data_IF_344655207326
#
_entry.id   IF_344655207326
#
_cell.length_a   1.000
_cell.length_b   1.000
_cell.length_c   1.000
_cell.angle_alpha   90.00
_cell.angle_beta   90.00
_cell.angle_gamma   90.00
#
_symmetry.space_group_name_H-M   'P 1'
#
loop_
_entity.id
_entity.type
_entity.pdbx_description
1 polymer ?
#
# COMPACT_ATOMS: atom_id res chain seq x y z
N UNK A 1 0.31 -3.86 -0.24
CA UNK A 1 1.39 -3.34 -0.78
C UNK A 1 2.49 -4.64 -0.65
N UNK A 2 2.93 -4.80 -2.16
CA UNK A 2 3.72 -5.62 -2.05
C UNK A 2 4.97 -5.65 -1.25
N UNK A 3 5.69 -6.76 -0.81
CA UNK A 3 6.76 -6.81 -0.15
C UNK A 3 8.29 -7.02 -0.90
N UNK A 4 9.08 -5.91 -0.17
CA UNK A 4 10.44 -5.61 -0.50
C UNK A 4 11.55 -5.88 -0.04
N UNK A 5 12.74 -5.75 -0.46
CA UNK A 5 13.93 -5.99 0.88
C UNK A 5 13.85 -5.60 2.41
N UNK A 6 13.28 -4.32 2.00
CA UNK A 6 13.51 -3.32 2.86
C UNK A 6 12.52 -4.12 4.33
N UNK A 7 11.49 -4.90 3.55
CA UNK A 7 10.80 -5.31 4.70
C UNK A 7 11.08 -6.76 5.62
N UNK A 8 11.98 -7.13 4.65
CA UNK A 8 12.94 -8.72 4.85
C UNK A 8 13.95 -8.21 5.61
N UNK A 9 14.27 -7.06 5.62
CA UNK A 9 15.31 -6.95 6.58
C UNK A 9 14.96 -6.39 8.12
N UNK A 10 13.97 -6.01 7.80
CA UNK A 10 13.48 -5.05 8.92
C UNK A 10 13.31 -6.46 9.92
N UNK A 11 12.28 -7.50 9.26
CA UNK A 11 12.24 -8.76 10.08
C UNK A 11 13.10 -9.49 10.52
N UNK A 12 14.20 -9.42 10.03
CA UNK A 12 15.48 -10.02 10.31
C UNK A 12 16.05 -9.21 11.38
N UNK A 13 16.06 -8.48 11.45
CA UNK A 13 16.76 -6.97 12.16
C UNK A 13 16.03 -7.41 14.14
N UNK A 14 14.68 -7.48 13.76
CA UNK A 14 14.10 -7.84 14.68
C UNK A 14 14.23 -8.47 15.49
N UNK A 15 14.16 -9.91 14.37
CA UNK A 15 14.30 -10.96 15.17
C UNK A 15 15.74 -11.52 15.68
N UNK A 16 17.09 -10.97 15.07
CA UNK A 16 18.28 -10.47 15.83
C UNK A 16 18.29 -10.07 17.17
N UNK A 17 17.77 -9.25 17.36
CA UNK A 17 17.58 -8.24 18.55
C UNK A 17 16.91 -9.29 19.97
N UNK A 18 15.60 -9.86 19.30
CA UNK A 18 14.98 -10.48 20.10
C UNK A 18 15.32 -11.82 20.44
N UNK A 19 16.79 -12.23 19.71
CA UNK A 19 17.55 -13.28 20.05
C UNK A 19 18.67 -12.79 20.72
N UNK A 20 19.12 -11.80 20.97
CA UNK A 20 20.23 -11.22 21.88
C UNK A 20 19.77 -11.29 23.04
N UNK A 21 18.28 -9.93 23.36
CA UNK A 21 17.98 -10.21 24.61
C UNK A 21 17.36 -10.95 24.88
N UNK A 22 16.74 -12.53 24.06
CA UNK A 22 16.64 -13.69 25.00
C UNK A 22 17.73 -14.26 25.89
N UNK A 23 18.90 -14.16 24.96
CA UNK A 23 20.24 -14.45 25.08
C UNK A 23 21.15 -14.06 27.05
N UNK A 24 20.46 -12.87 26.66
CA UNK A 24 20.75 -12.01 27.78
C UNK A 24 19.49 -11.88 28.99
N UNK A 25 19.63 -13.73 28.73
CA UNK A 25 18.29 -13.85 30.26
C UNK A 25 16.92 -12.94 29.95
N UNK A 26 15.99 -11.77 29.04
CA UNK A 26 15.24 -11.18 29.15
C UNK A 26 14.62 -12.28 28.62
N UNK A 27 12.62 -11.49 28.92
CA UNK A 27 11.12 -12.56 28.88
C UNK A 27 11.44 -11.58 27.56
N UNK A 28 11.40 -11.99 26.42
CA UNK A 28 11.08 -11.69 25.05
C UNK A 28 9.46 -11.86 24.33
N UNK A 29 9.03 -10.87 24.13
CA UNK A 29 7.60 -11.14 23.73
C UNK A 29 7.64 -10.45 22.22
N UNK A 30 7.42 -11.15 20.89
CA UNK A 30 7.55 -10.97 19.51
C UNK A 30 5.90 -10.43 19.23
N UNK A 31 5.78 -8.81 18.66
CA UNK A 31 4.33 -8.63 18.47
C UNK A 31 5.13 -7.92 16.99
N UNK A 32 3.54 -7.94 16.51
CA UNK A 32 3.41 -7.11 15.48
C UNK A 32 2.22 -6.46 15.42
N UNK A 33 2.44 -5.03 14.63
CA UNK A 33 1.08 -4.36 14.20
C UNK A 33 0.33 -4.89 13.11
N UNK A 34 -0.72 -4.81 13.53
CA UNK A 34 -1.64 -5.40 12.01
C UNK A 34 -2.54 -4.02 11.74
N UNK A 35 -2.23 -3.88 10.13
CA UNK A 35 -3.06 -2.43 10.04
C UNK A 35 -3.87 -3.20 9.06
N UNK A 36 -4.77 -3.01 8.96
CA UNK A 36 -5.92 -3.13 7.50
C UNK A 36 -6.78 -1.89 7.74
N UNK A 37 -6.50 -1.31 8.01
CA UNK A 37 -7.15 -0.09 7.36
C UNK A 37 -5.83 0.96 7.19
N UNK A 38 -6.35 1.72 5.63
CA UNK A 38 -5.20 3.34 5.44
C UNK A 38 -5.27 3.18 4.14
N UNK A 39 -4.59 4.52 3.53
CA UNK A 39 -4.92 5.32 2.37
C UNK A 39 -4.02 3.99 1.56
N UNK A 40 -2.99 2.95 1.85
CA UNK A 40 -2.48 2.11 0.75
C UNK A 40 -3.63 0.95 0.33
N UNK A 41 -4.53 0.64 1.20
CA UNK A 41 -5.43 -0.46 1.31
C UNK A 41 -6.57 0.23 0.25
N UNK A 42 -7.21 1.88 0.95
CA UNK A 42 -8.00 2.10 -0.49
C UNK A 42 -7.29 2.42 -1.44
N UNK A 43 -6.05 2.82 -1.75
CA UNK A 43 -5.40 2.62 -3.09
C UNK A 43 -5.73 1.60 -3.62
N UNK A 44 -5.55 0.50 -3.51
CA UNK A 44 -5.22 -0.93 -4.49
C UNK A 44 -7.02 -1.04 -4.60
N UNK A 45 -7.55 -0.98 -3.44
CA UNK A 45 -9.67 -1.12 -3.72
C UNK A 45 -9.58 -0.01 -4.50
N UNK A 46 -9.40 0.98 -4.49
CA UNK A 46 -10.06 1.56 -5.38
C UNK A 46 -9.64 1.71 -6.81
N UNK A 47 -8.39 1.27 -7.34
CA UNK A 47 -8.05 0.89 -7.97
C UNK A 47 -8.79 -0.61 -9.15
N UNK A 48 -8.69 -1.42 -7.82
CA UNK A 48 -9.86 -2.99 -8.54
C UNK A 48 -11.04 -2.43 -8.83
N UNK A 49 -11.73 -1.36 -8.10
CA UNK A 49 -12.85 -1.05 -8.40
C UNK A 49 -12.80 -0.08 -10.32
N UNK A 50 -12.21 0.47 -10.06
CA UNK A 50 -12.16 1.33 -11.52
C UNK A 50 -11.55 0.26 -12.75
N UNK A 51 -10.87 -0.59 -12.80
CA UNK A 51 -9.76 -1.05 -13.40
C UNK A 51 -9.65 -2.60 -13.24
N UNK A 52 -10.66 -3.07 -12.42
CA UNK A 52 -10.39 -4.92 -12.11
C UNK A 52 -11.63 -5.16 -13.14
N UNK A 53 -12.74 -5.10 -13.36
CA UNK A 53 -13.89 -5.72 -14.11
C UNK A 53 -14.37 -6.42 -12.75
N UNK A 54 -14.68 -6.79 -11.85
CA UNK A 54 -14.68 -7.67 -10.77
C UNK A 54 -13.80 -9.05 -10.63
N UNK A 55 -12.51 -8.69 -11.14
CA UNK A 55 -11.70 -9.93 -11.21
C UNK A 55 -11.42 -9.95 -9.51
N UNK A 56 -11.35 -11.57 -9.22
CA UNK A 56 -11.20 -12.25 -7.84
C UNK A 56 -10.07 -13.14 -7.76
N UNK A 57 -9.81 -13.40 -6.69
CA UNK A 57 -8.50 -14.21 -6.85
C UNK A 57 -8.98 -16.07 -7.10
N UNK A 58 -10.04 -16.08 -7.40
CA UNK A 58 -10.54 -17.51 -7.97
C UNK A 58 -10.63 -17.14 -9.66
N UNK A 59 -11.34 -16.41 -10.32
CA UNK A 59 -11.58 -16.16 -11.43
C UNK A 59 -9.83 -15.92 -12.09
N UNK A 60 -8.87 -14.91 -11.27
CA UNK A 60 -7.33 -15.21 -12.15
C UNK A 60 -6.32 -16.09 -11.22
N UNK A 61 -6.82 -16.79 -10.66
CA UNK A 61 -6.05 -17.94 -10.51
C UNK A 61 -4.84 -17.54 -9.61
N UNK A 62 -4.89 -16.22 -9.17
CA UNK A 62 -3.75 -15.60 -8.10
C UNK A 62 -3.87 -15.74 -6.75
N UNK A 63 -3.55 -15.58 -5.82
CA UNK A 63 -3.19 -15.17 -4.19
C UNK A 63 -3.99 -14.26 -4.13
N UNK A 64 -5.18 -13.94 -2.97
CA UNK A 64 -5.20 -12.55 -2.98
C UNK A 64 -4.20 -11.65 -2.59
N UNK A 65 -2.96 -11.62 -1.78
CA UNK A 65 -2.22 -10.61 -1.17
C UNK A 65 -1.35 -10.31 -2.60
N UNK A 66 -1.70 -11.73 -3.77
CA UNK A 66 -1.01 -11.21 -5.12
C UNK A 66 -1.92 -10.08 -6.05
N UNK A 67 -3.00 -10.45 -5.82
CA UNK A 67 -3.99 -9.66 -6.45
C UNK A 67 -4.46 -8.12 -5.99
N UNK A 68 -4.03 -8.15 -4.60
CA UNK A 68 -4.14 -6.63 -3.75
C UNK A 68 -2.81 -5.71 -4.31
N UNK A 69 -1.47 -6.40 -4.79
CA UNK A 69 -0.32 -5.84 -4.88
C UNK A 69 -0.18 -5.24 -6.10
N UNK A 70 -0.79 -6.67 -7.11
CA UNK A 70 -1.41 -5.89 -8.47
C UNK A 70 -1.65 -4.06 -8.74
N UNK A 71 -3.44 -4.49 -8.37
CA UNK A 71 -3.79 -3.44 -7.86
C UNK A 71 -3.00 -1.97 -7.28
N UNK A 72 -2.13 -2.87 -6.22
CA UNK A 72 -1.72 -1.07 -5.22
C UNK A 72 -0.69 -0.98 -7.10
N UNK A 73 -0.07 -1.23 -7.70
CA UNK A 73 1.06 -0.89 -8.82
C UNK A 73 0.06 -0.29 -9.48
N UNK A 74 -1.42 -0.99 -10.60
CA UNK A 74 -1.92 -0.10 -11.41
C UNK A 74 -2.03 1.27 -10.66
N UNK A 75 -2.72 1.75 -9.41
CA UNK A 75 -2.74 2.77 -8.70
C UNK A 75 -1.74 3.85 -9.04
N UNK A 76 -0.74 3.06 -8.95
CA UNK A 76 0.53 4.16 -8.88
C UNK A 76 1.09 4.15 -10.49
N UNK A 77 0.55 3.78 -11.05
CA UNK A 77 0.22 3.99 -12.80
C UNK A 77 -0.38 4.81 -13.09
N UNK A 78 -1.43 4.77 -13.07
CA UNK A 78 -2.29 6.07 -13.15
C UNK A 78 -2.25 7.09 -12.32
N UNK A 79 -1.74 7.49 -11.21
CA UNK A 79 -1.38 7.89 -10.36
C UNK A 79 -0.12 9.24 -10.77
N UNK A 80 0.85 8.87 -11.07
CA UNK A 80 1.89 9.33 -11.85
C UNK A 80 1.95 9.84 -13.24
N UNK A 81 0.46 9.00 -14.31
CA UNK A 81 0.14 9.51 -15.16
C UNK A 81 -0.42 11.00 -15.16
N UNK A 82 -1.31 10.99 -14.17
CA UNK A 82 -1.94 12.37 -13.99
C UNK A 82 -1.10 13.20 -13.27
N UNK A 83 -0.15 12.94 -12.40
CA UNK A 83 0.61 13.78 -12.31
C UNK A 83 1.55 14.65 -13.29
N UNK A 84 1.77 13.49 -14.12
CA UNK A 84 2.25 14.44 -15.37
C UNK A 84 2.01 15.23 -16.15
N UNK A 85 0.34 15.18 -16.34
CA UNK A 85 -0.31 15.46 -17.38
C UNK A 85 -0.44 17.38 -16.13
N UNK A 86 -0.58 17.25 -15.00
CA UNK A 86 -1.31 18.12 -14.18
C UNK A 86 0.09 18.97 -14.26
N UNK A 87 1.70 18.55 -14.03
CA UNK A 87 2.55 19.10 -14.05
C UNK A 87 2.58 19.61 -15.75
N UNK A 88 2.44 18.86 -16.54
CA UNK A 88 2.56 19.81 -18.30
C UNK A 88 1.54 20.58 -18.13
N UNK A 89 0.41 20.88 -17.57
CA UNK A 89 -1.01 21.72 -17.28
C UNK A 89 -0.17 23.19 -16.16
N UNK A 90 1.19 23.20 -15.66
CA UNK A 90 1.65 24.27 -15.11
C UNK A 90 1.50 24.47 -13.72
N UNK A 91 1.23 23.17 -13.26
CA UNK A 91 0.89 23.09 -11.57
C UNK A 91 2.43 22.08 -10.97
N UNK A 92 3.02 22.77 -9.74
CA UNK A 92 4.13 22.62 -9.30
C UNK A 92 4.03 20.96 -9.06
N UNK A 93 5.09 19.77 -8.63
CA UNK A 93 5.05 18.36 -8.44
C UNK A 93 4.17 18.41 -7.27
N UNK A 94 4.70 19.10 -6.14
CA UNK A 94 3.56 19.09 -5.12
C UNK A 94 2.40 18.85 -5.29
N UNK A 95 2.19 20.47 -5.77
CA UNK A 95 0.55 21.04 -6.24
C UNK A 95 -0.01 19.28 -6.99
N UNK A 96 0.36 18.72 -7.95
CA UNK A 96 0.00 18.00 -8.82
C UNK A 96 -0.37 16.43 -7.83
N UNK A 97 0.96 16.12 -7.21
CA UNK A 97 0.52 14.99 -6.42
C UNK A 97 -0.78 14.89 -5.25
N UNK A 98 -0.89 16.00 -4.93
CA UNK A 98 -2.00 16.52 -3.65
C UNK A 98 -3.08 16.62 -4.28
N UNK A 99 -2.87 17.18 -6.18
CA UNK A 99 -4.64 17.10 -7.20
C UNK A 99 -5.00 16.36 -7.75
N UNK A 100 -4.03 15.07 -7.63
CA UNK A 100 -4.07 13.85 -8.72
C UNK A 100 -5.54 13.31 -8.54
N UNK A 101 -6.72 13.50 -9.22
CA UNK A 101 -7.91 12.77 -8.91
C UNK A 101 -8.24 11.78 -8.42
N UNK A 102 -7.11 10.66 -8.75
CA UNK A 102 -7.15 9.36 -8.67
C UNK A 102 -7.13 9.59 -6.53
N UNK A 103 -5.89 10.29 -6.45
CA UNK A 103 -5.21 9.99 -4.82
C UNK A 103 -6.62 10.76 -3.96
N UNK A 104 -7.42 12.01 -4.92
CA UNK A 104 -8.37 12.68 -3.90
C UNK A 104 -9.41 11.74 -3.53
N UNK A 105 -9.84 10.76 -4.61
CA UNK A 105 -10.80 9.76 -4.62
C UNK A 105 -10.45 8.36 -3.41
N UNK A 106 -8.77 8.28 -3.66
CA UNK A 106 -8.72 7.49 -2.26
C UNK A 106 -8.51 7.80 -1.11
N UNK A 107 -8.49 9.50 -1.07
CA UNK A 107 -8.30 9.79 0.19
C UNK A 107 -9.78 9.87 0.75
N UNK A 108 -10.70 10.21 -0.20
CA UNK A 108 -12.11 10.49 0.33
C UNK A 108 -12.82 9.15 0.93
N UNK A 109 -12.41 7.85 0.26
CA UNK A 109 -12.50 6.48 0.69
C UNK A 109 -12.06 5.90 1.85
N UNK A 110 -10.84 6.83 2.49
CA UNK A 110 -10.15 6.70 3.22
C UNK A 110 -11.37 7.49 4.83
N UNK A 111 -11.46 8.68 4.56
CA UNK A 111 -12.69 9.65 5.05
C UNK A 111 -13.77 8.95 5.31
N UNK A 112 -14.21 8.69 4.19
CA UNK A 112 -15.50 7.67 4.52
C UNK A 112 -15.19 5.88 5.62
N UNK A 113 -13.94 5.63 5.61
CA UNK A 113 -13.97 4.73 6.33
C UNK A 113 -13.72 4.99 7.98
N UNK A 114 -13.16 5.83 7.95
CA UNK A 114 -12.64 6.66 9.01
C UNK A 114 -14.12 7.10 10.13
N UNK A 115 -14.99 7.71 9.23
CA UNK A 115 -16.25 8.38 9.67
C UNK A 115 -17.84 7.13 10.25
#
# INVERSE_FOLDING_TARGET
KPLHLGHIRNNLLGYSVAQILKANGNKVIKVNLVNDRGIHICKSMLAWKLYGGGETPASSGMKGDHLVGKYYVEFDKHYKAQIKELVAAGQSEEEAKKNAPIMRQAQEWLRRWEA
#
